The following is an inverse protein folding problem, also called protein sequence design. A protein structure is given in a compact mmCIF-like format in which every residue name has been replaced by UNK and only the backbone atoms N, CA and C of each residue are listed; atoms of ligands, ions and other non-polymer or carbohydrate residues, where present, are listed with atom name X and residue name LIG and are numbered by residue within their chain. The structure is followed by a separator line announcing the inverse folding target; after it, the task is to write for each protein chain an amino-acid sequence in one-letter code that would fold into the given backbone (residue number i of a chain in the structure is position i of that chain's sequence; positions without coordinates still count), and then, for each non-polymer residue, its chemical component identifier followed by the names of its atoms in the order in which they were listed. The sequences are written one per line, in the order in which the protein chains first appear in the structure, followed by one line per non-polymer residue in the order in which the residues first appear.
data_IF_340424435274
#
_entry.id   IF_340424435274
#
_cell.length_a   1.000
_cell.length_b   1.000
_cell.length_c   1.000
_cell.angle_alpha   90.00
_cell.angle_beta   90.00
_cell.angle_gamma   90.00
#
_symmetry.space_group_name_H-M   'P 1'
#
loop_
_entity.id
_entity.type
_entity.pdbx_description
1 polymer ?
#
# COMPACT_ATOMS: atom_id res chain seq x y z
N UNK A 1 -9.67 -2.99 -6.60
CA UNK A 1 -10.40 -3.84 -5.88
C UNK A 1 -9.73 -4.29 -4.36
N UNK A 2 -8.67 -4.99 -4.73
CA UNK A 2 -7.85 -5.15 -4.01
C UNK A 2 -6.82 -4.36 -3.15
N UNK A 3 -6.71 -3.25 -4.17
CA UNK A 3 -5.83 -2.32 -3.49
C UNK A 3 -6.72 -1.24 -2.98
N UNK A 4 -7.89 -1.21 -3.34
CA UNK A 4 -9.02 -0.11 -1.92
C UNK A 4 -8.84 -1.01 -0.34
N UNK A 5 -9.00 -2.22 -0.68
CA UNK A 5 -9.45 -2.76 0.78
C UNK A 5 -8.16 -2.46 1.27
N UNK A 6 -7.02 -3.47 1.02
CA UNK A 6 -5.62 -2.83 1.60
C UNK A 6 -5.58 -1.30 1.86
N UNK A 7 -6.03 -0.77 0.93
CA UNK A 7 -5.77 0.96 1.15
C UNK A 7 -6.88 1.44 2.55
N UNK A 8 -7.99 0.87 2.60
CA UNK A 8 -8.44 1.20 3.78
C UNK A 8 -7.89 1.02 5.49
N UNK A 9 -7.45 -0.42 5.01
CA UNK A 9 -6.87 -0.89 6.33
C UNK A 9 -5.39 -0.09 6.60
N UNK A 10 -5.15 -0.05 5.85
CA UNK A 10 -3.82 0.92 6.01
C UNK A 10 -4.07 2.27 6.52
N UNK A 11 -4.53 2.83 5.40
CA UNK A 11 -5.40 4.10 5.91
C UNK A 11 -5.80 4.21 7.20
N UNK A 12 -6.41 3.64 7.47
CA UNK A 12 -6.90 3.83 9.16
C UNK A 12 -5.80 3.70 9.90
N UNK A 13 -4.99 2.58 9.80
CA UNK A 13 -3.43 2.81 10.69
C UNK A 13 -2.50 4.12 10.42
N UNK A 14 -2.74 4.72 9.25
CA UNK A 14 -2.11 6.22 9.28
C UNK A 14 -2.89 6.95 9.85
N UNK A 15 -4.37 6.97 9.82
CA UNK A 15 -4.90 8.25 10.40
C UNK A 15 -4.59 8.51 11.90
N UNK A 16 -4.75 6.81 12.22
CA UNK A 16 -4.52 6.66 13.53
C UNK A 16 -2.84 7.42 14.19
N UNK A 17 -1.87 7.38 13.13
CA UNK A 17 -1.00 7.90 13.59
C UNK A 17 -0.99 9.52 13.34
N UNK A 18 -1.61 10.10 12.69
CA UNK A 18 -1.86 11.41 12.43
C UNK A 18 -0.89 11.74 10.92
N UNK A 19 -1.28 10.26 9.89
CA UNK A 19 -0.12 10.71 8.91
C UNK A 19 -1.10 11.52 7.73
N UNK A 20 -2.54 11.49 7.81
CA UNK A 20 -3.28 11.88 6.98
C UNK A 20 -2.92 13.15 6.08
N UNK A 21 -2.94 14.00 7.02
CA UNK A 21 -2.24 15.24 6.58
C UNK A 21 -0.43 15.53 5.61
N UNK A 22 0.38 14.82 6.37
CA UNK A 22 1.70 14.38 5.99
C UNK A 22 1.38 14.02 4.65
N UNK A 23 0.63 13.06 4.22
CA UNK A 23 0.18 12.37 2.64
C UNK A 23 -0.57 13.72 1.27
N UNK A 24 -1.17 14.03 2.41
CA UNK A 24 -1.41 15.52 1.64
C UNK A 24 -1.44 16.66 1.17
N UNK A 25 0.44 16.74 1.71
CA UNK A 25 1.07 18.11 1.90
C UNK A 25 2.08 17.35 0.58
N UNK A 26 1.83 16.22 -0.22
CA UNK A 26 2.65 15.82 -1.33
C UNK A 26 1.84 16.17 -2.51
N UNK A 27 1.02 16.88 -2.45
CA UNK A 27 0.04 17.36 -3.36
C UNK A 27 -0.11 18.79 -3.20
N UNK A 28 0.78 19.42 -1.98
CA UNK A 28 0.35 20.52 -2.14
C UNK A 28 -0.82 21.26 -0.71
N UNK A 29 -1.50 20.27 0.12
CA UNK A 29 -2.62 20.68 0.80
C UNK A 29 -2.09 19.68 2.39
N UNK A 30 -2.88 20.82 3.27
CA UNK A 30 -2.57 19.90 4.85
C UNK A 30 -3.97 19.08 5.19
N UNK A 31 -5.04 19.19 4.29
CA UNK A 31 -6.18 18.56 4.75
C UNK A 31 -6.08 17.20 5.05
N UNK A 32 -6.52 15.97 5.90
CA UNK A 32 -6.90 15.07 6.05
C UNK A 32 -7.56 14.40 5.45
N UNK A 33 -8.60 15.01 4.96
CA UNK A 33 -9.39 14.60 3.84
C UNK A 33 -8.51 14.41 2.27
N UNK A 34 -7.87 15.00 2.00
CA UNK A 34 -6.95 15.02 0.91
C UNK A 34 -6.39 13.86 0.96
N UNK A 35 -5.34 13.91 2.03
CA UNK A 35 -4.85 13.01 2.36
C UNK A 35 -5.24 11.15 2.15
N UNK A 36 -6.77 11.16 2.41
CA UNK A 36 -6.80 10.31 2.41
C UNK A 36 -7.42 9.52 1.11
N UNK A 37 -7.86 11.25 0.40
CA UNK A 37 -8.33 10.54 -1.19
C UNK A 37 -6.88 10.46 -2.14
N UNK A 38 -5.56 11.00 -1.92
CA UNK A 38 -4.52 10.71 -2.52
C UNK A 38 -3.74 9.02 -2.02
N UNK A 39 -4.27 8.57 -1.07
CA UNK A 39 -3.79 7.13 -0.62
C UNK A 39 -4.86 6.34 -0.88
N UNK A 40 -5.88 6.79 -1.02
CA UNK A 40 -6.98 5.79 -1.78
C UNK A 40 -6.41 5.57 -3.13
N UNK A 41 -6.19 6.43 -3.76
CA UNK A 41 -5.72 6.68 -5.46
C UNK A 41 -4.62 5.72 -5.60
N UNK A 42 -3.57 6.17 -4.58
CA UNK A 42 -2.09 5.07 -4.97
C UNK A 42 -2.59 4.04 -4.57
N UNK A 43 -3.15 3.33 -3.38
CA UNK A 43 -3.21 2.28 -3.26
C UNK A 43 -4.25 1.52 -4.26
N UNK A 44 -5.12 1.95 -4.87
CA UNK A 44 -5.71 1.59 -6.10
C UNK A 44 -4.57 1.31 -7.48
N UNK A 45 -4.10 1.81 -7.65
CA UNK A 45 -3.27 2.10 -8.46
C UNK A 45 -2.35 0.80 -8.26
N UNK A 46 -1.46 0.80 -6.96
CA UNK A 46 -0.22 -0.59 -6.61
C UNK A 46 -1.41 -1.76 -6.64
N UNK A 47 -2.30 -1.46 -6.04
CA UNK A 47 -3.06 -2.91 -6.26
C UNK A 47 -3.50 -3.45 -7.88
N UNK A 48 -3.82 -2.97 -8.29
CA UNK A 48 -3.90 -3.04 -9.34
C UNK A 48 -2.80 -3.27 -10.51
N UNK A 49 -1.01 -2.89 -9.92
CA UNK A 49 0.06 -2.97 -10.68
C UNK A 49 0.04 -4.41 -9.94
N UNK A 50 0.18 -4.87 -8.70
CA UNK A 50 0.25 -6.43 -8.27
C UNK A 50 -0.98 -7.16 -8.97
N UNK A 51 -1.76 -7.20 -9.38
CA UNK A 51 -2.67 -8.00 -9.87
C UNK A 51 -2.07 -8.20 -11.07
N UNK A 52 -1.23 -7.84 -11.76
CA UNK A 52 -0.89 -7.42 -13.25
C UNK A 52 0.63 -8.32 -13.05
N UNK A 53 1.69 -8.13 -12.19
CA UNK A 53 2.65 -8.24 -12.02
C UNK A 53 2.76 -10.09 -11.09
N UNK A 54 1.76 -10.36 -10.84
CA UNK A 54 1.88 -11.89 -9.37
C UNK A 54 1.33 -12.80 -10.48
N UNK A 55 1.84 -13.45 -11.16
CA UNK A 55 1.94 -15.04 -11.66
C UNK A 55 0.50 -15.27 -11.17
N UNK A 56 -0.34 -15.93 -12.51
CA UNK A 56 -1.85 -16.67 -12.01
C UNK A 56 -1.52 -17.77 -11.45
N UNK A 57 -0.57 -18.55 -11.95
CA UNK A 57 0.02 -19.68 -11.27
C UNK A 57 0.23 -19.81 -10.38
N UNK A 58 0.74 -18.77 -9.31
CA UNK A 58 1.33 -19.36 -8.19
C UNK A 58 -0.24 -19.42 -7.10
N UNK A 59 0.14 -20.69 -5.86
CA UNK A 59 -0.91 -21.10 -4.98
C UNK A 59 -1.03 -19.55 -4.29
N UNK A 60 -2.03 -20.00 -3.38
CA UNK A 60 -2.32 -18.73 -2.30
C UNK A 60 -1.17 -18.45 -1.72
N UNK A 61 -0.33 -19.58 -0.71
CA UNK A 61 0.62 -19.30 -0.21
C UNK A 61 1.66 -18.36 -1.04
N UNK A 62 1.45 -18.71 -2.04
CA UNK A 62 2.90 -17.98 -2.97
C UNK A 62 2.66 -16.23 -3.41
N UNK A 63 1.16 -16.34 -3.82
CA UNK A 63 0.18 -15.18 -3.62
C UNK A 63 0.61 -14.57 -2.21
N UNK A 64 0.16 -14.47 -1.42
CA UNK A 64 0.33 -13.67 0.12
C UNK A 64 1.87 -13.59 0.18
N UNK A 65 2.70 -14.69 -0.15
CA UNK A 65 4.31 -14.36 -0.13
C UNK A 65 4.82 -12.69 -0.83
N UNK A 66 4.16 -13.00 -2.06
CA UNK A 66 4.64 -12.11 -2.73
C UNK A 66 4.20 -10.60 -2.23
N UNK A 67 2.79 -10.47 -1.37
CA UNK A 67 2.13 -9.91 -1.36
C UNK A 67 2.73 -9.10 -0.21
N UNK A 68 3.49 -9.89 0.77
CA UNK A 68 4.10 -9.37 1.69
C UNK A 68 5.66 -8.55 1.22
N UNK A 69 6.41 -9.22 0.31
CA UNK A 69 7.17 -8.57 -0.59
C UNK A 69 7.04 -7.59 -1.53
N UNK A 70 5.95 -7.56 -1.69
CA UNK A 70 5.66 -5.92 -2.69
C UNK A 70 5.41 -4.80 -1.81
N UNK A 71 4.94 -5.58 -0.54
CA UNK A 71 4.72 -4.46 0.74
C UNK A 71 5.74 -3.71 1.23
N UNK A 72 6.56 -4.70 1.11
CA UNK A 72 8.23 -3.86 1.81
C UNK A 72 9.24 -3.18 0.70
N UNK A 73 8.55 -3.61 -0.93
CA UNK A 73 9.00 -2.99 -1.70
C UNK A 73 8.47 -1.87 -1.89
N UNK A 74 7.26 -1.25 -1.74
CA UNK A 74 6.51 -0.24 -1.47
C UNK A 74 7.07 1.01 -0.17
N UNK A 75 7.32 0.13 0.74
CA UNK A 75 7.91 0.45 2.13
C UNK A 75 8.83 1.47 1.54
N UNK A 76 10.00 0.86 0.68
CA UNK A 76 11.06 1.23 0.21
C UNK A 76 11.13 2.36 -0.73
N UNK A 77 10.02 2.45 -1.66
CA UNK A 77 10.30 3.63 -2.51
C UNK A 77 9.23 4.53 -1.93
N UNK A 78 7.86 4.45 -1.45
CA UNK A 78 7.25 5.65 -0.64
C UNK A 78 8.23 6.11 0.72
N UNK A 79 8.17 5.49 1.52
CA UNK A 79 8.26 6.68 2.89
C UNK A 79 9.70 6.26 3.19
N UNK A 80 10.90 5.91 2.41
CA UNK A 80 12.00 5.84 2.76
C UNK A 80 12.07 6.43 1.58
N UNK A 81 12.30 6.73 -0.09
CA UNK A 81 12.74 7.69 -1.13
C UNK A 81 12.07 8.87 -1.14
N UNK A 82 10.06 8.30 -1.54
CA UNK A 82 9.74 9.38 -2.51
C UNK A 82 9.21 10.25 -1.45
N UNK A 83 8.45 9.70 -0.16
CA UNK A 83 8.15 10.80 0.38
C UNK A 83 9.30 11.66 1.31
N UNK A 84 10.43 11.65 1.68
CA UNK A 84 11.01 12.33 1.98
C UNK A 84 11.74 13.19 0.94
N UNK A 85 11.91 12.96 -0.30
CA UNK A 85 12.55 13.57 -1.40
C UNK A 85 11.66 14.49 -1.69
N UNK A 86 10.22 14.16 -1.87
CA UNK A 86 9.40 15.21 -1.96
C UNK A 86 9.12 16.55 -0.68
N UNK A 87 9.81 15.92 -0.08
CA UNK A 87 9.05 16.43 1.86
C UNK A 87 10.22 17.71 1.63
N UNK A 88 12.03 17.10 1.20
CA UNK A 88 12.91 17.83 1.17
C UNK A 88 13.79 17.34 2.76
N UNK A 89 13.16 16.25 2.92
CA UNK A 89 14.01 15.53 4.42
C UNK A 89 14.95 14.63 3.77
N UNK A 90 15.36 14.04 5.02
CA UNK A 90 17.01 12.64 4.26
C UNK A 90 16.07 11.97 3.87
N UNK A 91 17.01 10.98 2.70
CA UNK A 91 16.49 9.59 2.76
C UNK A 91 16.82 8.31 3.48
N UNK A 92 15.85 7.37 3.39
CA UNK A 92 16.57 6.46 4.30
C UNK A 92 16.48 6.03 5.65
N UNK A 93 15.98 7.38 5.88
CA UNK A 93 15.59 7.41 7.59
C UNK A 93 14.45 6.07 8.18
N UNK A 94 15.47 5.74 9.41
CA UNK A 94 15.11 4.62 10.32
C UNK A 94 14.77 4.92 11.40
N UNK A 95 13.06 5.50 11.82
CA UNK A 95 12.65 5.97 12.80
C UNK A 95 11.43 5.41 13.45
N UNK A 96 10.77 5.49 14.32
CA UNK A 96 10.09 4.73 15.44
C UNK A 96 8.81 4.74 13.72
N UNK A 97 8.60 6.02 13.46
CA UNK A 97 6.93 6.51 12.03
C UNK A 97 7.54 5.70 10.81
N UNK A 98 8.71 5.38 10.29
CA UNK A 98 8.85 4.27 9.05
C UNK A 98 8.90 3.24 9.80
N UNK A 99 9.37 2.67 10.98
CA UNK A 99 9.13 1.47 11.50
C UNK A 99 7.90 0.81 11.23
N UNK A 100 6.66 1.79 11.65
CA UNK A 100 5.74 1.79 12.16
C UNK A 100 4.92 1.39 10.59
N UNK A 101 5.42 2.84 9.87
CA UNK A 101 4.83 2.22 8.17
C UNK A 101 5.15 0.89 7.39
N UNK A 102 6.34 0.78 8.17
CA UNK A 102 6.49 -1.05 7.56
C UNK A 102 5.54 -2.02 7.71
N UNK A 103 4.87 -1.99 8.85
CA UNK A 103 3.99 -3.01 9.25
C UNK A 103 2.96 -2.22 8.68
N UNK A 104 2.69 -0.90 8.58
CA UNK A 104 1.38 -0.67 7.44
C UNK A 104 1.35 -1.44 5.82
N UNK A 105 2.59 -1.29 5.42
CA UNK A 105 2.84 -1.73 4.49
C UNK A 105 2.81 -3.16 3.64
N UNK A 106 3.57 -4.10 4.68
CA UNK A 106 2.81 -5.63 5.15
C UNK A 106 1.84 -5.88 5.00
N UNK A 107 0.59 -5.20 6.10
CA UNK A 107 -0.55 -5.34 6.69
C UNK A 107 -1.26 -5.17 4.84
N UNK A 108 -1.29 -4.06 4.28
CA UNK A 108 -1.49 -3.67 2.96
C UNK A 108 -0.95 -4.64 1.98
N UNK A 109 0.06 -4.98 1.68
CA UNK A 109 0.80 -5.89 0.51
C UNK A 109 -0.09 -7.54 0.58
N UNK A 110 -0.26 -8.00 2.33
CA UNK A 110 -0.83 -9.56 2.25
C UNK A 110 -2.30 -8.88 2.38
N UNK A 111 -3.10 -8.13 2.42
CA UNK A 111 -4.44 -7.85 2.58
C UNK A 111 -4.79 -7.92 1.09
N UNK A 112 -4.44 -7.13 0.26
CA UNK A 112 -4.30 -6.94 -1.62
C UNK A 112 -3.87 -8.17 -1.75
N UNK A 113 -3.12 -9.34 -1.77
CA UNK A 113 -2.85 -10.54 -2.12
C UNK A 113 -4.25 -11.25 -1.91
N UNK A 114 -4.73 -11.38 -0.38
CA UNK A 114 -5.53 -11.95 0.45
C UNK A 114 -7.00 -11.80 -0.36
N UNK A 115 -6.84 -10.22 -0.91
CA UNK A 115 -8.70 -10.53 -1.33
C UNK A 115 -7.99 -10.65 -2.72
N UNK A 116 -7.08 -10.64 -3.37
CA UNK A 116 -6.93 -11.50 -5.18
C UNK A 116 -6.90 -12.34 -5.39
N UNK A 117 -6.96 -13.20 -4.48
CA UNK A 117 -7.27 -14.36 -4.44
C UNK A 117 -8.36 -15.11 -5.13
N UNK A 118 -9.34 -14.97 -3.63
CA UNK A 118 -11.17 -14.96 -4.54
C UNK A 118 -11.38 -14.57 -5.42
N UNK A 119 -11.01 -13.14 -5.81
CA UNK A 119 -11.03 -12.51 -7.09
C UNK A 119 -10.77 -13.43 -8.43
N UNK A 120 -9.78 -13.83 -8.48
CA UNK A 120 -8.79 -14.91 -9.38
C UNK A 120 -9.66 -15.90 -9.77
N UNK A 121 -10.31 -16.54 -8.40
CA UNK A 121 -10.91 -17.70 -8.14
C UNK A 121 -12.53 -17.92 -8.59
N UNK A 122 -12.89 -16.51 -8.76
CA UNK A 122 -14.38 -15.96 -9.04
C UNK A 122 -14.24 -16.19 -10.92
N UNK A 123 -13.18 -15.02 -11.10
CA UNK A 123 -12.91 -15.08 -12.55
C UNK A 123 -12.37 -16.35 -13.47
N UNK A 124 -12.29 -17.33 -12.88
CA UNK A 124 -11.62 -18.05 -13.28
C UNK A 124 -13.28 -19.22 -13.40
N UNK A 125 -13.98 -19.50 -12.65
CA UNK A 125 -15.27 -20.34 -12.18
C UNK A 125 -16.13 -19.74 -13.65
N UNK A 126 -16.22 -18.24 -13.74
CA UNK A 126 -17.10 -17.65 -14.68
C UNK A 126 -16.18 -17.83 -16.62
N UNK A 127 -15.04 -18.01 -16.51
CA UNK A 127 -14.72 -18.69 -17.89
C UNK A 127 -14.84 -19.69 -18.19
#
# INVERSE_FOLDING_TARGET
VAGLAGGIVFGILMAMMGMMSTIAMMVGSSSPVVGWLVHLVISAFYGAVFAEIVPATLGTGGVLGAGAVYGIVLWVIGPLLIMPAVMGMPLFMFNTTTMMSLIGHLVYGVIVAGVLVPLRRRSTAHA
#
